data_IF_984501688807
#
_entry.id   IF_984501688807
#
_cell.length_a   1.000
_cell.length_b   1.000
_cell.length_c   1.000
_cell.angle_alpha   90.00
_cell.angle_beta   90.00
_cell.angle_gamma   90.00
#
_symmetry.space_group_name_H-M   'P 1'
#
loop_
_entity.id
_entity.type
_entity.pdbx_description
1 polymer ?
#
# COMPACT_ATOMS: atom_id res chain seq x y z
N UNK A 1 13.70 14.21 -47.78
CA UNK A 1 14.43 15.06 -47.20
C UNK A 1 13.16 15.53 -45.91
N UNK A 2 13.36 14.91 -44.72
CA UNK A 2 12.11 15.89 -43.78
C UNK A 2 13.07 15.98 -42.41
N UNK A 3 13.76 17.71 -42.65
CA UNK A 3 14.80 17.95 -41.60
C UNK A 3 14.10 18.14 -40.56
N UNK A 4 14.45 17.42 -39.38
CA UNK A 4 13.88 17.88 -37.66
C UNK A 4 14.80 18.64 -37.40
N UNK A 5 15.01 19.61 -36.40
CA UNK A 5 15.33 20.07 -35.86
C UNK A 5 14.75 20.78 -34.79
N UNK A 6 15.39 19.06 -33.67
CA UNK A 6 15.44 19.47 -32.29
C UNK A 6 16.83 19.75 -31.81
N UNK A 7 16.37 21.39 -31.41
CA UNK A 7 17.22 21.66 -29.88
C UNK A 7 16.00 21.50 -28.77
N UNK A 8 16.86 21.28 -27.60
CA UNK A 8 17.89 20.84 -26.89
C UNK A 8 18.26 20.23 -25.54
N UNK A 9 18.90 19.86 -25.14
CA UNK A 9 19.32 18.76 -23.80
C UNK A 9 18.35 18.68 -22.74
N UNK A 10 17.76 17.75 -22.89
CA UNK A 10 17.60 18.09 -20.70
C UNK A 10 18.30 16.23 -20.49
N UNK A 11 19.76 16.63 -19.70
CA UNK A 11 20.10 15.77 -18.96
C UNK A 11 19.18 14.76 -18.51
N UNK A 12 19.27 13.75 -18.81
CA UNK A 12 18.69 12.87 -18.58
C UNK A 12 19.40 11.76 -17.69
N UNK A 13 19.40 12.13 -16.60
CA UNK A 13 20.55 11.74 -15.21
C UNK A 13 19.59 10.30 -15.07
N UNK A 14 20.76 9.46 -15.53
CA UNK A 14 20.20 7.82 -15.41
C UNK A 14 20.07 8.07 -13.66
N UNK A 15 18.82 8.01 -13.42
CA UNK A 15 18.18 7.71 -11.72
C UNK A 15 18.83 6.87 -11.29
N UNK A 16 20.32 7.61 -10.11
CA UNK A 16 20.69 6.87 -9.70
C UNK A 16 20.33 7.39 -8.08
N UNK A 17 19.18 6.73 -7.96
CA UNK A 17 18.51 7.52 -6.36
C UNK A 17 19.82 6.27 -5.59
N UNK A 18 20.58 6.93 -5.63
CA UNK A 18 21.63 5.90 -4.10
C UNK A 18 21.15 7.23 -3.22
N UNK A 19 20.17 6.49 -2.14
CA UNK A 19 19.36 6.94 -0.81
C UNK A 19 20.53 6.42 0.04
N UNK A 20 21.14 7.67 0.24
CA UNK A 20 22.26 7.68 1.27
C UNK A 20 21.60 8.46 2.51
N UNK A 21 20.68 7.73 2.83
CA UNK A 21 20.46 7.86 4.43
C UNK A 21 20.69 6.92 5.26
N UNK A 22 21.19 7.67 6.59
CA UNK A 22 21.55 7.44 7.63
C UNK A 22 20.26 7.19 8.59
N UNK A 23 19.57 6.74 7.59
CA UNK A 23 18.11 5.90 8.31
C UNK A 23 17.91 4.71 9.14
N UNK A 24 17.65 4.68 10.27
CA UNK A 24 17.72 3.07 10.87
C UNK A 24 17.50 2.04 9.52
N UNK A 25 17.70 0.74 9.77
CA UNK A 25 17.99 -0.43 8.10
C UNK A 25 16.57 -0.77 8.54
N UNK A 26 15.48 -0.16 7.61
CA UNK A 26 14.06 -0.75 8.04
C UNK A 26 13.70 -2.09 7.33
N UNK A 27 13.49 -2.98 8.14
CA UNK A 27 13.43 -4.43 7.34
C UNK A 27 12.27 -4.45 6.60
N UNK A 28 12.12 -4.56 5.27
CA UNK A 28 11.09 -4.72 4.44
C UNK A 28 9.97 -5.38 4.49
N UNK A 29 9.10 -5.38 4.45
CA UNK A 29 8.13 -6.18 4.27
C UNK A 29 7.98 -7.46 3.68
N UNK A 30 7.70 -8.29 4.49
CA UNK A 30 7.81 -9.53 3.93
C UNK A 30 6.78 -10.70 3.92
N UNK A 31 6.87 -11.82 2.42
CA UNK A 31 5.96 -12.76 2.16
C UNK A 31 6.34 -14.00 2.70
N UNK A 32 5.66 -15.00 3.21
CA UNK A 32 6.13 -16.03 3.63
C UNK A 32 6.45 -16.84 2.13
N UNK A 33 7.34 -17.60 2.83
CA UNK A 33 7.83 -18.53 1.38
C UNK A 33 8.54 -19.85 2.16
N UNK A 34 7.99 -20.89 1.95
CA UNK A 34 7.90 -22.08 3.08
C UNK A 34 9.14 -23.11 2.36
N UNK A 35 9.68 -22.73 1.73
CA UNK A 35 11.11 -23.38 0.97
C UNK A 35 12.08 -22.88 1.60
N UNK A 36 12.08 -21.01 2.04
CA UNK A 36 13.25 -20.40 3.07
C UNK A 36 12.55 -19.68 4.24
N UNK A 37 12.32 -20.73 5.31
CA UNK A 37 11.89 -20.08 6.66
C UNK A 37 12.82 -20.64 7.70
N UNK A 38 13.10 -19.90 9.02
CA UNK A 38 13.55 -19.93 10.04
C UNK A 38 15.15 -19.83 10.26
N UNK A 39 15.51 -19.75 11.16
CA UNK A 39 16.50 -19.59 11.25
C UNK A 39 17.83 -19.82 10.21
N UNK A 40 18.33 -18.49 10.56
CA UNK A 40 19.79 -18.87 9.28
C UNK A 40 21.19 -19.47 10.26
N UNK A 41 20.66 -20.54 10.93
CA UNK A 41 22.43 -21.37 11.90
C UNK A 41 23.04 -21.68 10.63
N UNK A 42 22.80 -22.34 9.67
CA UNK A 42 23.67 -22.87 8.68
C UNK A 42 24.26 -21.53 7.87
N UNK A 43 24.01 -20.34 8.32
CA UNK A 43 24.77 -19.22 7.20
C UNK A 43 26.10 -18.13 8.51
N UNK A 44 25.83 -18.84 9.37
CA UNK A 44 26.14 -18.35 10.97
C UNK A 44 26.03 -16.94 10.91
N UNK A 45 24.73 -16.12 10.68
CA UNK A 45 24.94 -14.99 10.93
C UNK A 45 24.10 -14.72 12.08
N UNK A 46 25.05 -13.90 13.00
CA UNK A 46 24.39 -13.65 14.26
C UNK A 46 24.03 -12.13 14.34
N UNK A 47 22.88 -11.42 14.77
CA UNK A 47 22.79 -10.33 14.72
C UNK A 47 23.42 -9.23 16.08
N UNK A 48 23.46 -7.79 15.89
CA UNK A 48 23.78 -7.17 17.19
C UNK A 48 23.35 -7.60 18.34
N UNK A 49 22.23 -8.45 18.87
CA UNK A 49 21.72 -8.89 19.62
C UNK A 49 22.02 -9.62 20.35
N UNK A 50 23.42 -10.75 19.47
CA UNK A 50 23.84 -12.13 20.01
C UNK A 50 23.11 -13.32 19.24
N UNK A 51 21.65 -13.22 18.67
CA UNK A 51 20.53 -14.09 18.20
C UNK A 51 21.34 -14.19 17.25
N UNK A 52 20.71 -15.40 16.62
CA UNK A 52 21.30 -15.76 15.05
C UNK A 52 20.10 -15.24 13.84
N UNK A 53 19.98 -14.57 13.14
CA UNK A 53 19.71 -14.38 11.93
C UNK A 53 18.36 -15.23 11.96
N UNK A 54 17.17 -14.86 11.25
CA UNK A 54 15.76 -15.66 10.69
C UNK A 54 16.00 -15.32 9.15
N UNK A 55 16.13 -15.97 8.54
CA UNK A 55 15.14 -15.77 7.06
C UNK A 55 14.00 -15.45 6.40
N UNK A 56 13.68 -14.57 5.33
CA UNK A 56 13.01 -13.94 5.15
C UNK A 56 12.69 -13.39 3.63
N UNK A 57 11.90 -13.45 2.87
CA UNK A 57 11.50 -13.05 1.85
C UNK A 57 11.10 -11.62 1.71
N UNK A 58 11.62 -10.72 0.90
CA UNK A 58 10.99 -9.30 0.95
C UNK A 58 9.80 -9.46 0.01
N UNK A 59 8.70 -8.71 0.24
CA UNK A 59 8.02 -7.72 -0.47
C UNK A 59 7.43 -6.33 -0.40
N UNK A 60 8.47 -5.30 -1.19
CA UNK A 60 8.68 -4.64 -1.07
C UNK A 60 9.60 -3.74 -2.33
N UNK A 61 9.08 -2.67 -2.78
CA UNK A 61 9.57 -2.14 -4.03
C UNK A 61 10.42 -3.20 -5.03
N UNK A 62 11.78 -2.64 -5.54
CA UNK A 62 12.14 -4.31 -6.67
C UNK A 62 12.84 -5.07 -6.03
N UNK A 63 13.11 -4.95 -4.35
CA UNK A 63 13.42 -6.45 -3.91
C UNK A 63 12.82 -7.26 -3.84
N UNK A 64 11.37 -6.99 -4.16
CA UNK A 64 10.10 -8.23 -4.23
C UNK A 64 10.84 -9.62 -4.44
N UNK A 65 10.36 -10.78 -3.71
CA UNK A 65 10.74 -11.99 -3.90
C UNK A 65 12.33 -12.44 -3.67
N UNK A 66 13.20 -11.28 -3.02
CA UNK A 66 14.62 -11.53 -2.66
C UNK A 66 14.28 -12.07 -1.25
N UNK A 67 15.55 -13.10 -1.28
CA UNK A 67 15.76 -13.16 -0.10
C UNK A 67 16.78 -12.60 0.93
N UNK A 68 16.35 -12.71 2.60
CA UNK A 68 17.69 -12.32 3.69
C UNK A 68 17.44 -12.07 4.54
N UNK A 69 18.39 -12.06 5.51
CA UNK A 69 18.57 -12.19 6.92
C UNK A 69 18.28 -11.45 7.37
N UNK A 70 17.55 -11.29 8.40
CA UNK A 70 17.08 -10.55 9.95
C UNK A 70 17.16 -10.63 10.78
N UNK A 71 17.41 -10.00 12.16
CA UNK A 71 17.19 -9.79 13.39
C UNK A 71 15.72 -10.29 13.72
N UNK A 72 15.33 -11.28 14.20
CA UNK A 72 13.75 -11.22 14.77
C UNK A 72 13.52 -10.61 15.71
N UNK A 73 14.21 -9.82 16.36
CA UNK A 73 13.33 -8.94 17.87
C UNK A 73 12.60 -7.84 17.08
N UNK A 74 11.37 -8.01 18.00
CA UNK A 74 10.60 -6.94 17.28
C UNK A 74 10.51 -6.16 19.03
N UNK A 75 10.35 -4.77 18.52
CA UNK A 75 10.52 -3.33 19.50
C UNK A 75 11.36 -2.59 19.53
N UNK A 76 12.77 -2.54 19.22
CA UNK A 76 13.82 -1.49 19.17
C UNK A 76 14.12 -1.27 17.97
N UNK A 77 14.27 0.08 17.31
CA UNK A 77 14.57 0.19 16.26
C UNK A 77 15.85 0.00 15.76
N UNK A 78 14.98 -0.80 14.16
CA UNK A 78 16.02 -1.30 13.52
C UNK A 78 17.30 -1.15 13.15
N UNK A 79 18.16 -1.23 13.73
CA UNK A 79 19.45 -1.63 13.84
C UNK A 79 19.73 -2.95 13.53
N UNK A 80 19.19 -3.76 13.51
CA UNK A 80 19.41 -5.59 13.25
C UNK A 80 20.10 -5.88 12.00
N UNK A 81 21.30 -6.06 11.98
CA UNK A 81 21.45 -6.80 10.73
C UNK A 81 20.68 -7.43 10.30
N UNK A 82 20.58 -6.65 8.23
CA UNK A 82 19.95 -7.06 7.20
C UNK A 82 20.96 -7.58 5.95
N UNK A 83 21.25 -8.68 5.76
CA UNK A 83 21.84 -9.63 4.98
C UNK A 83 21.28 -9.75 3.32
N UNK A 84 21.60 -9.38 2.51
CA UNK A 84 21.12 -9.97 1.59
C UNK A 84 21.49 -10.96 0.98
N UNK A 85 20.55 -12.63 0.67
CA UNK A 85 21.19 -13.43 0.24
C UNK A 85 21.19 -13.74 -1.65
N UNK A 86 19.85 -13.11 -1.79
CA UNK A 86 20.19 -13.34 -3.20
C UNK A 86 21.02 -11.89 -3.77
N UNK A 87 21.28 -12.22 -4.89
CA UNK A 87 21.94 -10.40 -5.10
C UNK A 87 20.65 -9.76 -6.10
N UNK A 88 21.06 -8.48 -6.50
CA UNK A 88 20.13 -7.83 -7.18
C UNK A 88 19.80 -8.46 -8.29
N UNK A 89 18.33 -8.22 -8.50
CA UNK A 89 17.71 -8.49 -10.06
C UNK A 89 18.61 -7.68 -11.26
N UNK A 90 18.38 -8.95 -11.92
CA UNK A 90 18.65 -8.29 -13.41
C UNK A 90 17.72 -6.54 -13.46
N UNK A 91 18.32 -5.89 -14.61
CA UNK A 91 17.98 -4.32 -14.69
C UNK A 91 16.16 -4.15 -15.21
N UNK A 92 16.28 -5.10 -15.69
CA UNK A 92 14.98 -5.53 -16.75
C UNK A 92 13.82 -6.15 -15.98
N UNK A 93 14.12 -6.94 -14.75
CA UNK A 93 13.20 -8.01 -13.85
C UNK A 93 12.72 -6.31 -12.79
N UNK A 94 13.92 -5.33 -12.25
CA UNK A 94 13.84 -4.41 -11.66
C UNK A 94 12.65 -3.49 -11.86
N UNK A 95 12.71 -2.86 -13.15
CA UNK A 95 12.35 -2.40 -13.81
C UNK A 95 10.83 -2.95 -13.85
N UNK A 96 10.33 -4.18 -14.17
CA UNK A 96 9.34 -4.72 -14.16
C UNK A 96 8.41 -4.48 -12.87
N UNK A 97 9.00 -5.11 -11.98
CA UNK A 97 8.76 -5.13 -10.41
C UNK A 97 8.46 -3.70 -9.80
N UNK A 98 8.80 -3.25 -10.49
CA UNK A 98 8.68 -1.65 -10.11
C UNK A 98 7.18 -1.27 -11.15
N UNK A 99 7.41 -0.83 -12.04
CA UNK A 99 6.23 -1.00 -12.75
C UNK A 99 4.81 -1.69 -12.03
N UNK A 100 4.89 -2.63 -11.72
CA UNK A 100 3.84 -3.47 -10.95
C UNK A 100 3.17 -2.86 -9.52
N UNK A 101 4.52 -2.42 -9.04
CA UNK A 101 4.26 -1.60 -7.82
C UNK A 101 3.18 -0.11 -8.23
N UNK A 102 4.04 0.78 -9.12
CA UNK A 102 3.70 1.39 -9.38
C UNK A 102 2.00 1.55 -9.60
N UNK A 103 1.49 0.45 -10.46
CA UNK A 103 0.62 0.07 -10.60
C UNK A 103 -0.64 -0.53 -9.86
N UNK A 104 0.09 -0.91 -8.55
CA UNK A 104 -0.73 -1.44 -7.60
C UNK A 104 -1.00 -0.44 -6.60
N UNK A 105 0.14 1.05 -6.39
CA UNK A 105 -0.41 1.78 -5.24
C UNK A 105 -1.11 2.46 -6.15
N UNK A 106 -1.13 2.71 -7.39
CA UNK A 106 -2.27 3.58 -8.49
C UNK A 106 -3.53 2.84 -7.95
N UNK A 107 -3.69 1.72 -8.00
CA UNK A 107 -4.63 1.24 -8.32
C UNK A 107 -5.49 1.14 -6.40
N UNK A 108 -4.58 1.03 -5.22
CA UNK A 108 -4.86 1.10 -3.93
C UNK A 108 -5.14 2.66 -3.97
N UNK A 109 -4.76 4.07 -4.53
CA UNK A 109 -4.91 4.89 -4.21
C UNK A 109 -6.45 5.02 -4.63
N UNK A 110 -7.08 4.97 -5.89
CA UNK A 110 -8.15 4.64 -6.99
C UNK A 110 -9.18 4.19 -5.57
N UNK A 111 -9.02 2.99 -5.13
CA UNK A 111 -9.92 1.92 -4.88
C UNK A 111 -10.47 3.04 -3.52
N UNK A 112 -9.19 3.75 -2.97
CA UNK A 112 -9.42 4.54 -1.45
C UNK A 112 -10.37 5.12 -1.73
N UNK A 113 -10.28 6.55 -3.08
CA UNK A 113 -11.04 7.25 -3.15
C UNK A 113 -12.34 7.25 -4.07
N UNK A 114 -12.58 5.98 -4.69
CA UNK A 114 -14.18 5.33 -4.94
C UNK A 114 -14.52 5.18 -3.64
N UNK A 115 -14.16 4.62 -2.67
CA UNK A 115 -14.91 4.26 -1.21
C UNK A 115 -15.10 5.38 -0.45
N UNK A 116 -14.11 6.79 -0.88
CA UNK A 116 -14.68 7.88 0.07
C UNK A 116 -15.50 8.65 -0.60
N UNK A 117 -16.03 8.28 -1.83
CA UNK A 117 -16.88 8.76 -2.71
C UNK A 117 -18.15 8.00 -2.63
N UNK A 118 -18.02 7.22 -2.34
CA UNK A 118 -19.10 6.11 -2.55
C UNK A 118 -20.12 6.31 -0.86
N UNK A 119 -19.29 6.69 0.07
CA UNK A 119 -19.14 6.96 1.31
C UNK A 119 -20.23 7.98 1.91
N UNK A 120 -19.86 8.99 0.67
CA UNK A 120 -20.42 10.41 1.08
C UNK A 120 -21.78 10.11 0.21
N UNK A 121 -22.08 9.48 -0.88
CA UNK A 121 -23.04 9.07 -1.37
C UNK A 121 -24.15 8.39 -1.09
N UNK A 122 -23.53 7.30 -0.06
CA UNK A 122 -24.45 6.67 0.87
C UNK A 122 -24.89 8.04 2.14
N UNK A 123 -24.17 8.43 2.58
CA UNK A 123 -24.51 9.54 3.56
C UNK A 123 -25.91 10.23 3.19
N UNK A 124 -25.36 10.88 1.97
CA UNK A 124 -26.42 12.33 1.41
C UNK A 124 -27.71 11.14 1.27
N UNK A 125 -27.79 9.89 0.42
CA UNK A 125 -29.12 9.33 0.46
C UNK A 125 -29.29 9.21 1.54
N UNK A 126 -29.27 8.73 2.34
CA UNK A 126 -29.36 8.35 4.09
C UNK A 126 -30.26 9.26 4.41
N UNK A 127 -29.70 10.48 4.15
CA UNK A 127 -30.11 11.92 4.66
C UNK A 127 -31.60 12.36 3.97
N UNK A 128 -31.58 12.51 2.74
CA UNK A 128 -32.58 12.59 1.90
C UNK A 128 -33.74 11.61 2.01
N UNK A 129 -33.88 10.14 2.88
CA UNK A 129 -34.57 9.37 2.77
C UNK A 129 -35.03 9.38 4.12
N UNK A 130 -34.35 10.02 5.02
CA UNK A 130 -35.22 10.73 6.55
C UNK A 130 -35.59 11.53 6.05
N UNK A 131 -35.41 12.70 5.80
CA UNK A 131 -36.15 13.87 5.47
C UNK A 131 -37.33 13.73 4.69
N UNK A 132 -37.35 12.72 3.79
CA UNK A 132 -38.42 12.05 3.27
C UNK A 132 -39.85 11.41 3.79
N UNK A 133 -39.17 10.28 4.70
CA UNK A 133 -39.67 9.95 5.87
C UNK A 133 -40.55 10.28 6.63
N UNK A 134 -39.91 11.65 7.09
CA UNK A 134 -40.28 12.74 7.57
C UNK A 134 -41.89 13.17 7.31
N UNK A 135 -41.16 13.70 6.04
CA UNK A 135 -42.47 14.60 5.52
C UNK A 135 -43.54 13.54 4.88
N UNK A 136 -43.62 12.53 4.82
CA UNK A 136 -44.58 11.51 4.53
C UNK A 136 -45.26 11.03 5.66
N UNK A 137 -44.71 10.88 6.61
CA UNK A 137 -45.23 10.78 7.87
C UNK A 137 -45.93 11.68 8.50
N UNK A 138 -45.54 12.64 8.06
CA UNK A 138 -47.03 14.31 8.60
C UNK A 138 -47.66 14.22 7.63
N UNK A 139 -47.68 13.76 6.12
CA UNK A 139 -48.95 13.97 5.46
C UNK A 139 -49.69 12.95 5.77
N UNK A 140 -49.50 11.64 6.17
CA UNK A 140 -50.27 10.50 6.39
C UNK A 140 -51.51 11.32 8.51
N UNK A 141 -50.55 12.04 8.63
CA UNK A 141 -51.38 12.65 9.91
C UNK A 141 -52.10 13.30 9.03
N UNK A 142 -51.32 14.45 8.20
CA UNK A 142 -52.73 15.45 8.31
C UNK A 142 -53.88 15.29 7.28
N UNK A 143 -53.97 13.74 6.62
CA UNK A 143 -54.81 13.58 5.77
C UNK A 143 -55.47 12.46 6.84
N UNK A 144 -55.04 11.93 7.95
CA UNK A 144 -56.02 11.26 9.14
C UNK A 144 -57.15 12.37 9.74
N UNK A 145 -56.54 13.37 10.03
CA UNK A 145 -57.00 14.89 11.03
C UNK A 145 -58.07 15.07 9.87
N UNK A 146 -57.99 15.03 8.46
CA UNK A 146 -59.08 15.79 7.46
C UNK A 146 -60.01 14.61 7.82
N UNK A 147 -60.22 13.10 7.43
CA UNK A 147 -60.99 12.35 7.64
C UNK A 147 -61.98 12.09 8.87
N UNK A 148 -61.41 12.33 9.88
CA UNK A 148 -61.83 12.35 11.34
C UNK A 148 -62.37 13.79 11.55
N UNK A 149 -62.33 14.89 10.72
CA UNK A 149 -62.96 15.96 10.81
C UNK A 149 -64.39 15.68 10.30
N UNK A 150 -64.50 14.93 8.70
CA UNK A 150 -65.56 14.60 8.34
C UNK A 150 -66.98 13.84 8.50
N UNK A 151 -66.89 12.83 9.90
CA UNK A 151 -67.01 12.17 10.34
C UNK A 151 -67.82 12.43 11.98
N UNK A 152 -67.77 13.50 12.48
CA UNK A 152 -68.14 14.44 13.51
C UNK A 152 -69.35 15.21 13.01
#
# INVERSE_FOLDING_TARGET
MVSWSDNESTDGSAAQYISSDDSPLKIPAIIDEPSFEGLADDLNVICEHGNPGRKYVAFEGISTGRRFIACATEGVANYGLVQWVDGHWPEHLQNAIHKMWLMYEHSQHDNKMACLEHSSTVHNLTQQKKELQETYEKLVEDVNNLLDYKDS
#
